data_IF_200389003273
#
_entry.id   IF_200389003273
#
_cell.length_a   1.000
_cell.length_b   1.000
_cell.length_c   1.000
_cell.angle_alpha   90.00
_cell.angle_beta   90.00
_cell.angle_gamma   90.00
#
_symmetry.space_group_name_H-M   'P 1'
#
loop_
_entity.id
_entity.type
_entity.pdbx_description
1 polymer ?
#
# COMPACT_ATOMS: atom_id res chain seq x y z
N UNK A 1 6.35 1.50 23.16
CA UNK A 1 7.60 1.68 22.31
C UNK A 1 6.98 1.89 20.70
N UNK A 2 7.69 3.22 20.59
CA UNK A 2 7.69 3.71 19.26
C UNK A 2 8.35 3.01 18.39
N UNK A 3 7.46 2.85 16.93
CA UNK A 3 8.04 1.86 15.96
C UNK A 3 7.83 3.08 14.14
N UNK A 4 8.64 2.61 13.49
CA UNK A 4 7.99 3.21 12.02
C UNK A 4 7.34 2.00 11.50
N UNK A 5 6.13 1.94 10.82
CA UNK A 5 5.32 1.30 10.50
C UNK A 5 5.27 0.98 8.63
N UNK A 6 5.72 -0.34 8.30
CA UNK A 6 5.18 -0.37 6.52
C UNK A 6 4.30 -1.50 6.70
N UNK A 7 3.10 -0.77 5.91
CA UNK A 7 2.14 -2.17 5.12
C UNK A 7 1.94 -2.29 3.96
N UNK A 8 1.54 -3.64 3.87
CA UNK A 8 1.60 -4.30 2.34
C UNK A 8 0.48 -3.74 1.80
N UNK A 9 0.23 -3.87 0.70
CA UNK A 9 -1.00 -3.79 -1.01
C UNK A 9 -1.72 -5.02 -0.43
N UNK A 10 -2.88 -5.51 -0.20
CA UNK A 10 -3.60 -6.88 -0.78
C UNK A 10 -5.57 -6.48 -0.41
N UNK A 11 -5.76 -5.24 -1.56
CA UNK A 11 -7.34 -5.21 -1.84
C UNK A 11 -8.02 -5.60 -0.72
N UNK A 12 -9.18 -6.31 -0.50
CA UNK A 12 -10.04 -6.21 0.73
C UNK A 12 -8.84 -7.20 1.94
N UNK A 13 -8.34 -7.87 2.02
CA UNK A 13 -7.71 -8.28 2.81
C UNK A 13 -6.83 -7.48 3.97
N UNK A 14 -6.41 -6.13 3.89
CA UNK A 14 -6.17 -4.94 4.33
C UNK A 14 -7.29 -4.99 5.65
N UNK A 15 -8.21 -5.16 5.81
CA UNK A 15 -8.75 -5.62 7.13
C UNK A 15 -8.45 -6.28 8.30
N UNK A 16 -7.06 -7.09 7.77
CA UNK A 16 -6.44 -7.80 8.89
C UNK A 16 -5.16 -7.04 8.93
N UNK A 17 -4.45 -6.27 8.43
CA UNK A 17 -4.28 -4.96 8.42
C UNK A 17 -4.25 -4.08 10.22
N UNK A 18 -5.69 -3.97 9.55
CA UNK A 18 -6.04 -3.07 10.65
C UNK A 18 -6.41 -3.41 12.22
N UNK A 19 -6.51 -5.11 12.11
CA UNK A 19 -6.52 -6.19 13.18
C UNK A 19 -5.33 -6.15 13.83
N UNK A 20 -3.79 -6.00 12.62
CA UNK A 20 -2.40 -6.17 13.56
C UNK A 20 -2.35 -4.67 14.49
N UNK A 21 -2.88 -3.62 13.44
CA UNK A 21 -2.54 -2.90 14.52
C UNK A 21 -3.30 -2.81 15.55
N UNK A 22 -4.55 -3.19 15.99
CA UNK A 22 -4.87 -3.25 17.07
C UNK A 22 -4.00 -4.38 17.93
N UNK A 23 -3.27 -5.48 17.90
CA UNK A 23 -2.87 -6.83 18.81
C UNK A 23 -1.19 -5.54 18.81
N UNK A 24 -0.65 -4.43 18.10
CA UNK A 24 0.84 -4.12 18.31
C UNK A 24 -0.13 -3.01 19.40
N UNK A 25 -1.02 -2.31 19.31
CA UNK A 25 -1.27 -1.32 20.39
C UNK A 25 -2.14 -1.71 21.37
N UNK A 26 -2.36 -3.17 21.52
CA UNK A 26 -3.01 -3.72 22.61
C UNK A 26 -1.58 -4.16 23.82
N UNK A 27 -0.19 -4.08 22.90
CA UNK A 27 0.82 -4.45 23.37
C UNK A 27 1.52 -3.10 23.61
N UNK A 28 1.37 -1.76 23.57
CA UNK A 28 1.61 -0.32 24.17
C UNK A 28 2.77 0.22 22.59
N UNK A 29 2.22 -0.53 21.66
CA UNK A 29 3.36 0.02 20.31
C UNK A 29 2.37 1.45 20.02
N UNK A 30 3.34 2.29 19.65
CA UNK A 30 2.93 3.91 19.18
C UNK A 30 3.71 3.63 17.75
N UNK A 31 2.49 4.13 16.53
CA UNK A 31 3.25 4.22 15.39
C UNK A 31 3.95 6.28 15.41
N UNK A 32 5.41 6.35 15.28
CA UNK A 32 6.17 7.55 14.69
C UNK A 32 5.74 7.28 13.31
N UNK A 33 6.51 7.10 12.11
CA UNK A 33 5.78 7.25 10.42
C UNK A 33 5.07 5.95 10.49
N UNK A 34 4.71 6.23 9.53
CA UNK A 34 3.79 5.31 8.70
C UNK A 34 4.04 5.41 7.36
N UNK A 35 3.99 4.01 6.51
CA UNK A 35 4.16 4.34 5.20
C UNK A 35 3.27 2.67 4.68
N UNK A 36 2.63 3.03 3.52
CA UNK A 36 1.74 2.06 3.00
C UNK A 36 1.29 2.09 1.26
N UNK A 37 1.05 0.41 0.78
CA UNK A 37 0.53 0.53 -0.17
C UNK A 37 -0.34 -0.13 -0.79
N UNK A 38 -1.33 0.51 -1.77
CA UNK A 38 -2.37 -0.04 -1.59
C UNK A 38 -3.61 0.16 -0.63
N UNK A 39 -4.75 -1.23 -0.12
CA UNK A 39 -5.08 -1.00 1.24
C UNK A 39 -4.34 -0.81 2.30
N UNK A 40 -3.02 -1.27 2.49
CA UNK A 40 -1.78 -0.76 3.57
C UNK A 40 -1.44 0.80 3.25
N UNK A 41 -2.03 1.09 2.12
CA UNK A 41 -2.17 3.05 2.19
C UNK A 41 -2.32 3.50 3.47
N UNK A 42 -4.39 3.13 2.98
CA UNK A 42 -5.88 3.46 3.31
C UNK A 42 -5.35 3.41 4.83
N UNK A 43 -4.60 1.93 5.54
CA UNK A 43 -4.44 2.18 7.14
C UNK A 43 -3.31 2.91 7.73
N UNK A 44 -2.13 2.71 6.71
CA UNK A 44 -1.47 3.71 6.67
C UNK A 44 -2.10 5.46 7.23
N UNK A 45 -2.78 5.90 6.13
CA UNK A 45 -3.24 7.17 6.42
C UNK A 45 -3.80 7.43 7.39
N UNK A 46 -5.12 6.76 7.46
CA UNK A 46 -5.98 6.65 8.93
C UNK A 46 -5.10 6.60 10.41
N UNK A 47 -3.99 5.94 10.28
CA UNK A 47 -3.16 5.77 11.39
C UNK A 47 -2.29 7.29 11.79
N UNK A 48 -1.64 8.18 10.54
CA UNK A 48 -1.27 9.23 10.28
C UNK A 48 -2.41 10.21 10.39
N UNK A 49 -3.35 9.87 10.31
CA UNK A 49 -4.75 11.24 10.94
C UNK A 49 -5.13 11.11 12.32
N UNK A 50 -4.67 9.98 12.79
CA UNK A 50 -4.62 9.83 14.59
C UNK A 50 -5.89 8.57 14.72
N UNK A 51 -6.44 7.65 13.69
CA UNK A 51 -7.39 7.08 14.07
C UNK A 51 -6.36 6.08 14.68
N UNK A 52 -7.05 5.02 16.02
CA UNK A 52 -6.98 3.60 16.78
C UNK A 52 -7.45 2.70 15.91
N UNK A 53 -7.28 1.67 16.31
CA UNK A 53 -7.52 0.61 16.12
C UNK A 53 -9.00 0.05 16.10
N UNK A 54 -9.43 0.66 17.32
CA UNK A 54 -10.79 0.31 17.68
C UNK A 54 -11.94 1.11 16.70
N UNK A 55 -11.49 2.22 16.34
CA UNK A 55 -11.96 3.21 15.29
C UNK A 55 -12.18 2.56 13.47
N UNK A 56 -10.98 2.31 13.48
CA UNK A 56 -10.53 1.28 12.44
C UNK A 56 -11.78 0.10 11.64
N UNK A 57 -11.62 -0.15 13.27
CA UNK A 57 -12.88 -1.70 13.10
C UNK A 57 -14.01 -1.24 12.79
N UNK A 58 -14.94 -0.25 13.46
CA UNK A 58 -16.17 0.66 13.88
C UNK A 58 -16.12 0.66 11.87
N UNK A 59 -15.33 1.62 11.28
CA UNK A 59 -15.10 2.21 10.10
C UNK A 59 -15.26 0.48 9.26
N UNK A 60 -14.43 0.06 9.24
CA UNK A 60 -14.67 -1.41 8.37
C UNK A 60 -15.82 -2.24 8.69
N UNK A 61 -16.41 -2.36 10.07
CA UNK A 61 -17.76 -3.26 9.84
C UNK A 61 -19.11 -2.47 9.54
N UNK A 62 -18.89 -0.98 9.60
CA UNK A 62 -20.31 -0.01 8.53
C UNK A 62 -19.97 -0.09 7.34
N UNK A 63 -18.85 -0.20 6.49
CA UNK A 63 -18.40 0.15 5.11
C UNK A 63 -19.10 -1.03 4.61
N UNK A 64 -19.74 -0.99 3.74
CA UNK A 64 -20.15 -2.02 2.04
C UNK A 64 -19.00 -2.24 1.56
N UNK A 65 -18.09 -2.33 1.52
CA UNK A 65 -17.05 -2.30 0.64
C UNK A 65 -17.43 -2.54 -0.85
N UNK A 66 -18.41 -3.41 -0.89
CA UNK A 66 -18.94 -3.56 -2.68
C UNK A 66 -19.65 -1.99 -2.84
N UNK A 67 -20.03 -1.44 -2.01
CA UNK A 67 -20.71 0.44 -2.74
C UNK A 67 -19.37 1.15 -2.95
N UNK A 68 -18.00 0.93 -2.90
CA UNK A 68 -17.13 1.49 -3.47
C UNK A 68 -16.57 1.20 -4.97
N UNK A 69 -17.07 0.20 -5.33
CA UNK A 69 -17.42 -0.18 -6.63
C UNK A 69 -18.60 0.09 -7.26
N UNK A 70 -18.25 1.67 -7.75
CA UNK A 70 -19.08 2.79 -8.85
C UNK A 70 -18.88 2.54 -10.16
N UNK A 71 -20.14 1.86 -11.24
CA UNK A 71 -19.52 1.89 -12.17
C UNK A 71 -20.22 3.29 -12.76
N UNK A 72 -20.01 3.76 -13.75
CA UNK A 72 -20.46 5.23 -14.38
C UNK A 72 -21.49 4.69 -14.90
N UNK A 73 -22.87 5.17 -15.00
CA UNK A 73 -24.31 5.03 -15.48
C UNK A 73 -24.29 4.80 -17.25
N UNK A 74 -23.27 5.56 -17.44
CA UNK A 74 -23.29 5.61 -19.04
C UNK A 74 -22.91 4.25 -19.59
N UNK A 75 -22.11 3.38 -18.74
CA UNK A 75 -21.61 2.20 -18.91
C UNK A 75 -22.27 0.89 -18.30
N UNK A 76 -23.19 1.42 -18.04
CA UNK A 76 -24.46 -0.04 -17.10
C UNK A 76 -24.89 -0.96 -18.36
N UNK A 77 -25.23 -0.98 -19.85
CA UNK A 77 -25.03 -2.06 -20.20
C UNK A 77 -24.51 -3.24 -20.18
N UNK A 78 -25.47 -4.70 -19.68
CA UNK A 78 -24.96 -5.57 -19.23
C UNK A 78 -23.70 -6.21 -19.74
N UNK A 79 -23.27 -6.13 -21.14
CA UNK A 79 -22.92 -6.70 -22.17
C UNK A 79 -21.20 -5.77 -23.00
N UNK A 80 -21.88 -4.91 -23.29
CA UNK A 80 -21.32 -4.07 -24.41
C UNK A 80 -20.40 -2.51 -22.88
N UNK A 81 -21.23 -2.69 -22.22
CA UNK A 81 -20.62 -1.34 -20.84
C UNK A 81 -19.30 -1.61 -20.29
N UNK A 82 -19.02 -2.75 -20.03
CA UNK A 82 -17.62 -3.05 -19.47
C UNK A 82 -16.57 -3.31 -20.73
N UNK A 83 -16.36 -3.68 -21.76
CA UNK A 83 -15.79 -3.58 -22.74
C UNK A 83 -15.02 -2.31 -23.29
N UNK A 84 -16.59 -1.40 -23.17
CA UNK A 84 -16.22 0.03 -23.77
C UNK A 84 -15.44 0.78 -22.83
N UNK A 85 -15.94 0.91 -21.50
CA UNK A 85 -15.30 1.33 -20.33
C UNK A 85 -13.95 0.80 -20.14
N UNK A 86 -13.41 -0.21 -20.67
CA UNK A 86 -11.90 -0.50 -20.32
C UNK A 86 -11.28 0.30 -21.15
N UNK A 87 -11.65 0.04 -22.47
CA UNK A 87 -11.44 0.74 -23.75
C UNK A 87 -11.10 2.28 -23.57
N UNK A 88 -11.96 3.00 -22.98
CA UNK A 88 -11.95 4.71 -22.90
C UNK A 88 -11.74 4.90 -21.88
N UNK A 89 -11.75 4.05 -20.85
CA UNK A 89 -11.76 4.79 -19.03
C UNK A 89 -10.13 4.07 -18.74
N UNK A 90 -9.94 2.62 -19.13
CA UNK A 90 -8.81 1.92 -18.69
C UNK A 90 -8.93 0.98 -17.37
N UNK A 91 -10.43 1.09 -16.80
CA UNK A 91 -10.75 0.40 -15.24
C UNK A 91 -12.08 0.27 -15.42
N UNK A 92 -12.76 -1.11 -14.60
CA UNK A 92 -13.97 -1.26 -14.19
C UNK A 92 -14.74 -1.01 -14.19
N UNK A 93 -14.11 0.24 -12.80
CA UNK A 93 -14.35 0.88 -11.58
C UNK A 93 -14.14 2.25 -11.69
N UNK A 94 -14.65 3.25 -11.42
CA UNK A 94 -14.35 4.45 -10.58
C UNK A 94 -14.04 4.53 -9.57
N UNK A 95 -13.04 5.18 -9.08
CA UNK A 95 -11.89 4.95 -7.80
C UNK A 95 -12.11 6.19 -6.96
N UNK A 96 -13.43 6.95 -7.30
CA UNK A 96 -13.67 8.24 -7.09
C UNK A 96 -15.06 8.22 -5.72
N UNK A 97 -15.03 6.84 -5.65
CA UNK A 97 -16.19 6.14 -4.84
C UNK A 97 -15.35 5.98 -3.48
N UNK A 98 -14.10 5.28 -3.50
CA UNK A 98 -13.20 5.34 -2.69
C UNK A 98 -12.26 6.30 -2.36
N UNK A 99 -12.02 7.88 -3.24
CA UNK A 99 -11.53 8.80 -2.51
C UNK A 99 -12.31 9.66 -1.90
N UNK A 100 -13.41 9.57 -2.24
CA UNK A 100 -14.69 10.33 -1.45
C UNK A 100 -14.63 9.77 -0.17
N UNK A 101 -14.63 8.71 0.25
CA UNK A 101 -14.83 8.10 1.34
C UNK A 101 -13.79 8.07 1.91
N UNK A 102 -12.38 7.87 1.79
CA UNK A 102 -11.46 8.00 2.62
C UNK A 102 -11.39 9.58 2.63
N UNK A 103 -11.47 10.11 1.98
CA UNK A 103 -11.44 11.74 2.52
C UNK A 103 -12.56 12.35 2.78
N UNK A 104 -13.82 11.59 3.21
CA UNK A 104 -14.48 11.97 4.91
C UNK A 104 -13.76 11.31 5.84
N UNK A 105 -13.37 10.01 5.67
CA UNK A 105 -12.70 9.67 7.36
C UNK A 105 -11.53 10.72 7.79
N UNK A 106 -10.73 10.68 6.70
CA UNK A 106 -9.76 12.13 7.03
C UNK A 106 -10.29 13.23 7.06
N UNK A 107 -11.18 14.04 6.90
CA UNK A 107 -12.24 15.16 7.02
C UNK A 107 -12.43 15.42 8.23
N UNK A 108 -13.34 14.01 9.00
CA UNK A 108 -13.19 13.75 10.76
C UNK A 108 -12.22 14.12 11.60
N UNK A 109 -10.92 13.58 11.31
CA UNK A 109 -10.03 14.13 11.76
C UNK A 109 -9.06 15.96 11.67
N UNK A 110 -9.93 16.30 10.74
CA UNK A 110 -9.08 17.68 10.37
C UNK A 110 -8.11 17.32 9.44
N UNK A 111 -7.76 16.43 8.77
CA UNK A 111 -6.66 16.15 7.59
C UNK A 111 -7.29 16.46 5.85
N UNK A 112 -6.71 17.18 5.19
CA UNK A 112 -6.99 16.93 4.00
C UNK A 112 -5.99 16.70 2.90
N UNK A 113 -4.99 17.68 3.37
CA UNK A 113 -4.01 17.67 2.19
C UNK A 113 -2.48 16.79 3.65
N UNK A 114 -1.39 16.53 2.94
CA UNK A 114 -0.52 16.11 3.44
C UNK A 114 0.61 17.74 4.12
N UNK A 115 -0.07 18.81 4.35
CA UNK A 115 0.05 20.01 4.80
C UNK A 115 -0.08 20.34 6.55
N UNK A 116 -1.39 19.29 6.39
CA UNK A 116 -2.36 18.94 8.12
C UNK A 116 -1.47 17.59 8.68
N UNK A 117 -0.27 17.41 8.24
CA UNK A 117 0.31 16.05 8.82
C UNK A 117 1.42 16.64 9.15
N UNK A 118 1.99 16.36 10.32
CA UNK A 118 3.90 16.58 10.49
C UNK A 118 4.24 15.83 9.20
N UNK A 119 5.52 16.38 9.17
CA UNK A 119 6.63 16.28 7.64
C UNK A 119 7.13 14.75 8.02
N UNK A 120 6.65 14.27 7.06
CA UNK A 120 7.30 12.58 7.02
C UNK A 120 6.59 11.69 7.45
N UNK A 121 5.34 11.70 8.27
CA UNK A 121 4.11 11.08 9.28
C UNK A 121 3.83 10.07 8.27
N UNK A 122 3.74 10.51 7.30
CA UNK A 122 2.91 9.34 6.06
C UNK A 122 3.78 9.29 4.91
N UNK A 123 4.02 8.22 4.01
CA UNK A 123 4.59 7.42 2.62
C UNK A 123 3.52 7.51 2.37
N UNK A 124 3.15 7.07 0.92
CA UNK A 124 2.69 6.46 0.23
C UNK A 124 3.10 5.90 -0.86
N UNK A 125 3.33 4.75 -1.33
CA UNK A 125 3.71 4.48 -2.92
C UNK A 125 2.69 4.27 -3.87
N UNK A 126 2.90 4.58 -5.31
CA UNK A 126 2.19 4.49 -6.57
C UNK A 126 3.67 4.16 -7.31
N UNK A 127 2.87 3.50 -8.56
CA UNK A 127 3.16 3.04 -10.29
C UNK A 127 2.95 4.26 -10.77
N UNK A 128 3.98 5.27 -11.62
CA UNK A 128 3.76 5.98 -12.50
C UNK A 128 3.85 4.83 -14.03
N UNK A 129 3.26 4.68 -14.31
CA UNK A 129 3.07 3.64 -15.88
C UNK A 129 3.54 4.08 -16.81
N UNK A 130 3.60 5.76 -16.95
CA UNK A 130 4.12 6.51 -17.94
C UNK A 130 5.64 6.58 -18.10
N UNK A 131 6.23 6.60 -17.10
CA UNK A 131 7.31 6.34 -16.98
C UNK A 131 8.21 5.55 -16.61
N UNK A 132 7.64 4.37 -16.23
CA UNK A 132 7.60 3.14 -15.23
C UNK A 132 8.66 3.49 -14.00
N UNK A 133 8.20 4.59 -13.22
CA UNK A 133 8.96 4.95 -12.46
C UNK A 133 7.83 4.24 -11.05
N UNK A 134 8.62 4.21 -10.03
CA UNK A 134 7.88 4.61 -8.86
C UNK A 134 7.81 5.70 -8.15
N UNK A 135 6.58 6.36 -7.78
CA UNK A 135 6.42 7.15 -7.09
C UNK A 135 6.13 7.15 -5.74
N UNK A 136 7.27 7.98 -4.48
CA UNK A 136 6.80 8.25 -3.06
C UNK A 136 6.39 9.22 -2.50
N UNK A 137 4.72 9.15 -2.28
CA UNK A 137 4.28 10.54 -2.40
C UNK A 137 4.18 10.57 -0.79
N UNK A 138 4.31 12.02 -0.80
CA UNK A 138 4.11 13.58 -1.08
C UNK A 138 5.06 13.38 -2.05
N UNK A 139 6.23 13.49 -1.73
CA UNK A 139 7.55 14.36 -2.22
C UNK A 139 7.49 13.92 -3.82
N UNK A 140 7.71 12.61 -4.46
CA UNK A 140 7.81 12.58 -5.87
C UNK A 140 6.72 13.11 -6.55
N UNK A 141 5.59 14.00 -6.11
CA UNK A 141 5.00 14.66 -6.88
C UNK A 141 5.31 16.21 -7.56
N UNK A 142 6.21 16.38 -6.87
CA UNK A 142 7.47 17.88 -7.30
C UNK A 142 7.91 17.69 -8.66
N UNK A 143 7.86 16.34 -9.39
CA UNK A 143 8.21 15.39 -10.54
C UNK A 143 7.47 16.17 -11.75
N UNK A 144 6.38 16.84 -10.68
CA UNK A 144 4.93 16.90 -12.22
C UNK A 144 4.70 18.70 -12.07
N UNK A 145 5.53 19.15 -11.05
CA UNK A 145 5.20 20.64 -10.41
C UNK A 145 4.23 20.79 -9.56
N UNK A 146 4.14 20.03 -8.69
CA UNK A 146 3.37 19.91 -7.66
C UNK A 146 3.89 20.08 -6.84
N UNK A 147 3.14 21.03 -5.82
CA UNK A 147 3.58 20.74 -4.25
C UNK A 147 3.39 19.85 -3.36
N UNK A 148 4.36 18.96 -2.77
CA UNK A 148 3.54 18.10 -1.99
C UNK A 148 2.74 18.36 -1.00
N UNK A 149 2.97 19.71 -0.38
CA UNK A 149 1.95 19.69 0.97
C UNK A 149 0.61 20.02 0.65
N UNK A 150 0.76 20.82 -0.59
CA UNK A 150 -0.94 20.69 -1.49
C UNK A 150 -1.95 19.54 -2.41
N UNK A 151 -0.68 18.34 -1.45
CA UNK A 151 -1.10 17.12 -2.36
C UNK A 151 -2.57 16.22 -1.82
N UNK A 152 -3.49 16.23 -2.58
CA UNK A 152 -4.55 15.92 -1.03
C UNK A 152 -4.64 14.16 -0.71
N UNK A 153 -4.90 14.03 0.52
CA UNK A 153 -4.23 12.73 1.09
C UNK A 153 -5.37 11.48 0.19
N UNK A 154 -6.39 12.10 0.52
CA UNK A 154 -6.95 10.98 -0.23
C UNK A 154 -6.88 10.69 -1.77
N UNK A 155 -6.38 11.61 -2.22
CA UNK A 155 -6.03 11.08 -3.74
C UNK A 155 -4.63 10.56 -3.93
N UNK A 156 -3.96 10.42 -2.89
CA UNK A 156 -2.70 9.84 -2.70
C UNK A 156 -2.86 8.39 -2.77
N UNK A 157 -3.82 8.35 -1.67
CA UNK A 157 -4.47 7.18 -0.92
C UNK A 157 -5.09 6.01 -2.41
N UNK A 158 -5.91 6.73 -3.08
CA UNK A 158 -6.62 6.70 -4.45
C UNK A 158 -5.34 6.18 -5.65
N UNK A 159 -4.58 6.70 -5.90
CA UNK A 159 -3.36 6.54 -6.65
C UNK A 159 -2.60 5.45 -6.83
N UNK A 160 -2.43 5.04 -5.02
CA UNK A 160 -1.85 3.83 -4.45
C UNK A 160 -3.01 2.34 -4.79
N UNK A 161 -4.22 3.11 -4.61
CA UNK A 161 -5.33 1.62 -4.38
C UNK A 161 -5.67 1.36 -6.45
N UNK A 162 -5.53 2.31 -7.21
CA UNK A 162 -6.28 2.30 -8.61
C UNK A 162 -5.26 1.07 -9.28
N UNK A 163 -5.51 -0.57 -9.06
CA UNK A 163 -5.26 -1.39 -9.19
C UNK A 163 -5.69 -1.70 -10.83
N UNK A 164 -4.45 -1.72 -11.81
CA UNK A 164 -4.59 -1.67 -13.05
C UNK A 164 -6.29 -2.40 -13.70
N UNK A 165 -6.65 -1.88 -14.79
CA UNK A 165 -8.09 -2.76 -15.47
C UNK A 165 -9.17 -2.71 -14.39
N UNK A 166 -9.07 -2.81 -13.03
CA UNK A 166 -9.81 -2.91 -12.07
C UNK A 166 -10.40 -1.77 -11.40
N UNK A 167 -9.92 -0.55 -11.01
CA UNK A 167 -10.19 0.92 -11.10
C UNK A 167 -9.24 1.94 -12.37
N UNK A 168 -9.88 3.23 -12.68
CA UNK A 168 -9.58 4.22 -13.54
C UNK A 168 -8.20 4.38 -13.20
N UNK A 169 -6.64 4.38 -14.09
CA UNK A 169 -5.74 5.26 -13.42
C UNK A 169 -5.92 6.69 -12.81
N UNK A 170 -5.51 7.53 -12.18
CA UNK A 170 -5.23 8.32 -11.63
C UNK A 170 -4.39 9.01 -12.23
N UNK A 171 -4.95 10.43 -13.67
CA UNK A 171 -4.25 11.12 -14.15
C UNK A 171 -3.67 12.06 -13.92
N UNK A 172 -2.37 12.72 -13.63
CA UNK A 172 -2.20 14.02 -12.97
C UNK A 172 -1.91 14.77 -14.44
N UNK A 173 -1.88 16.28 -14.90
CA UNK A 173 -1.67 17.06 -15.58
C UNK A 173 0.05 17.80 -15.10
N UNK A 174 1.19 17.90 -15.94
CA UNK A 174 2.29 18.26 -15.36
C UNK A 174 1.56 19.64 -15.12
N UNK A 175 2.30 20.44 -14.20
CA UNK A 175 1.91 22.12 -14.05
C UNK A 175 2.38 22.50 -15.47
N UNK A 176 2.18 23.94 -15.63
CA UNK A 176 2.53 24.43 -16.95
C UNK A 176 4.17 24.71 -16.99
N UNK A 177 5.12 25.25 -16.31
CA UNK A 177 6.23 25.08 -16.27
C UNK A 177 6.56 23.66 -16.34
N UNK A 178 6.43 22.57 -16.46
CA UNK A 178 6.74 21.51 -16.55
C UNK A 178 6.66 20.58 -17.38
N UNK A 179 5.26 21.25 -18.14
CA UNK A 179 4.34 20.99 -19.59
C UNK A 179 5.23 22.00 -20.89
N UNK A 180 5.97 22.77 -20.54
CA UNK A 180 6.02 23.55 -22.06
C UNK A 180 6.83 23.37 -22.43
N UNK A 181 6.33 23.42 -23.66
CA UNK A 181 7.09 22.92 -25.22
C UNK A 181 7.00 21.18 -25.17
N UNK A 182 6.18 20.56 -24.33
CA UNK A 182 5.34 19.17 -24.57
C UNK A 182 4.22 18.80 -25.69
N UNK A 183 4.51 17.95 -26.18
CA UNK A 183 2.95 17.52 -26.90
C UNK A 183 2.09 17.41 -26.37
N UNK A 184 0.74 17.80 -26.57
CA UNK A 184 -0.05 17.59 -25.39
C UNK A 184 -0.34 16.22 -24.89
N UNK A 185 -0.29 15.25 -25.29
CA UNK A 185 -0.55 14.12 -24.90
C UNK A 185 0.99 13.69 -23.77
N UNK A 186 1.97 14.33 -24.09
CA UNK A 186 2.77 14.26 -22.66
C UNK A 186 2.92 14.84 -21.82
N UNK A 187 1.73 15.90 -21.39
CA UNK A 187 1.46 16.64 -20.56
C UNK A 187 0.85 15.73 -19.11
N UNK A 188 0.32 14.88 -19.45
CA UNK A 188 -0.33 13.80 -18.49
C UNK A 188 0.13 12.14 -18.31
N UNK A 189 0.25 12.01 -16.90
CA UNK A 189 1.28 11.31 -16.43
C UNK A 189 0.19 9.85 -15.80
N UNK A 190 -0.02 8.95 -16.25
CA UNK A 190 -0.55 7.53 -15.56
C UNK A 190 -0.34 7.01 -14.51
N UNK A 191 -0.83 7.61 -13.27
CA UNK A 191 -0.83 6.13 -11.94
C UNK A 191 -1.69 5.57 -11.90
N UNK A 192 -0.87 4.40 -10.97
CA UNK A 192 -1.58 2.82 -10.90
C UNK A 192 -1.30 2.30 -9.17
N UNK A 193 -1.27 1.70 -8.93
CA UNK A 193 -1.60 0.87 -7.89
C UNK A 193 0.25 0.54 -7.54
N UNK A 194 0.57 1.20 -6.26
CA UNK A 194 2.07 0.84 -5.96
C UNK A 194 2.28 -0.23 -5.93
N UNK A 195 1.39 -1.50 -5.40
CA UNK A 195 1.95 -2.81 -5.93
C UNK A 195 2.01 -3.36 -7.15
N UNK A 196 2.02 -2.95 -8.21
CA UNK A 196 2.87 -3.07 -9.35
C UNK A 196 4.23 -3.39 -9.37
N UNK A 197 5.02 -2.19 -8.65
CA UNK A 197 6.68 -1.70 -8.76
C UNK A 197 7.35 -1.98 -7.31
N UNK A 198 6.15 -2.07 -6.16
CA UNK A 198 6.74 -2.08 -4.76
C UNK A 198 5.75 -2.30 -3.66
N UNK A 199 5.29 -4.02 -3.73
CA UNK A 199 4.16 -3.82 -2.65
C UNK A 199 4.28 -3.77 -1.42
N UNK A 200 5.41 -3.85 -0.83
CA UNK A 200 5.54 -4.22 0.36
C UNK A 200 7.30 -3.25 0.95
N UNK A 201 7.08 -1.55 0.78
CA UNK A 201 8.53 -0.78 0.62
C UNK A 201 8.69 -0.67 2.41
N UNK A 202 9.39 -1.82 2.81
CA UNK A 202 10.10 -1.63 3.93
C UNK A 202 11.64 -0.35 3.79
N UNK A 203 12.00 -0.86 2.60
CA UNK A 203 12.96 0.01 2.05
C UNK A 203 13.34 1.70 2.37
N UNK A 204 11.98 2.32 2.42
CA UNK A 204 11.58 3.82 2.49
C UNK A 204 11.65 4.12 3.87
N UNK A 205 12.25 3.43 4.79
CA UNK A 205 12.93 3.72 6.23
C UNK A 205 14.13 3.36 6.76
N UNK A 206 14.49 2.36 5.65
CA UNK A 206 15.84 2.14 5.55
C UNK A 206 17.15 2.69 6.05
N UNK A 207 16.38 3.87 4.86
CA UNK A 207 17.61 5.13 4.44
C UNK A 207 18.09 6.12 5.80
N UNK A 208 17.11 6.28 6.46
CA UNK A 208 17.16 7.35 7.17
C UNK A 208 18.41 7.05 8.38
N UNK A 209 19.46 7.66 7.64
CA UNK A 209 20.59 7.68 8.45
C UNK A 209 20.59 9.53 9.36
N UNK A 210 20.09 9.58 9.51
CA UNK A 210 19.77 11.19 10.42
C UNK A 210 19.82 10.66 11.53
N UNK A 211 19.54 9.61 12.36
CA UNK A 211 19.62 9.38 13.55
C UNK A 211 21.07 9.09 14.28
N UNK A 212 21.38 9.79 15.09
CA UNK A 212 22.58 9.05 16.34
C UNK A 212 22.73 8.12 16.43
N UNK A 213 23.83 7.02 16.45
CA UNK A 213 23.91 6.05 17.22
C UNK A 213 23.70 6.10 18.44
N UNK A 214 22.23 5.42 18.80
CA UNK A 214 21.35 5.06 20.10
C UNK A 214 19.91 5.17 19.79
N UNK A 215 19.72 6.27 19.22
CA UNK A 215 18.06 6.35 18.97
C UNK A 215 17.58 5.80 17.19
N UNK A 216 17.61 4.63 16.64
CA UNK A 216 17.07 4.51 15.80
C UNK A 216 15.38 4.13 16.25
N UNK A 217 14.50 4.18 15.94
CA UNK A 217 13.47 4.33 15.84
C UNK A 217 13.15 2.52 15.37
N UNK A 218 12.74 1.71 15.36
CA UNK A 218 12.41 0.17 14.47
C UNK A 218 11.81 0.45 13.88
N UNK A 219 12.06 -0.32 12.55
CA UNK A 219 10.90 -0.34 11.27
C UNK A 219 10.34 -1.70 11.49
N UNK A 220 8.76 -1.56 11.48
CA UNK A 220 8.37 -3.16 11.24
C UNK A 220 7.27 -3.17 10.08
N UNK A 221 7.13 -4.39 9.28
CA UNK A 221 6.51 -4.29 8.07
C UNK A 221 5.52 -4.91 8.91
N UNK A 222 4.27 -4.97 8.00
CA UNK A 222 2.76 -5.56 8.39
C UNK A 222 2.52 -6.10 6.96
N UNK A 223 2.70 -7.48 6.84
CA UNK A 223 2.60 -8.23 5.37
C UNK A 223 1.56 -9.61 5.61
N UNK A 224 1.04 -9.50 5.16
CA UNK A 224 -0.30 -10.46 4.66
C UNK A 224 0.06 -11.55 3.96
N UNK A 225 -0.04 -13.01 4.46
CA UNK A 225 0.73 -13.74 3.98
C UNK A 225 -0.98 -14.69 3.56
N UNK A 226 -0.63 -15.80 2.48
CA UNK A 226 -1.79 -16.42 2.01
C UNK A 226 -1.54 -17.82 2.34
N UNK A 227 -2.00 -18.81 2.13
CA UNK A 227 -2.12 -20.46 2.16
C UNK A 227 -1.25 -20.95 0.77
N UNK A 228 0.15 -21.52 1.44
CA UNK A 228 0.92 -21.86 -0.03
C UNK A 228 0.37 -22.79 -0.86
N UNK A 229 -0.70 -22.84 -1.02
CA UNK A 229 -1.18 -23.72 -2.12
C UNK A 229 -1.95 -22.68 -3.16
N UNK A 230 -1.61 -22.23 -3.53
CA UNK A 230 -1.87 -21.21 -4.65
C UNK A 230 -2.83 -22.23 -6.10
N UNK A 231 -4.30 -22.09 -5.83
CA UNK A 231 -4.97 -22.54 -7.13
C UNK A 231 -4.42 -21.91 -8.23
N UNK A 232 -4.25 -22.78 -9.29
CA UNK A 232 -3.70 -22.37 -10.86
C UNK A 232 -4.99 -21.66 -11.44
N UNK A 233 -4.68 -20.24 -11.74
CA UNK A 233 -5.87 -19.27 -12.38
C UNK A 233 -6.28 -19.84 -13.21
N UNK A 234 -7.11 -20.36 -13.70
CA UNK A 234 -8.43 -20.58 -14.57
C UNK A 234 -8.75 -19.03 -15.40
N UNK A 235 -7.49 -19.40 -16.56
CA UNK A 235 -7.77 -18.19 -17.84
C UNK A 235 -8.80 -18.83 -18.72
N UNK A 236 -9.73 -17.96 -18.95
CA UNK A 236 -11.12 -18.44 -20.09
C UNK A 236 -11.15 -17.12 -20.99
N UNK A 237 -10.37 -16.26 -20.92
CA UNK A 237 -10.86 -14.99 -21.57
C UNK A 237 -9.60 -14.41 -21.89
N UNK A 238 -9.73 -13.24 -22.31
CA UNK A 238 -8.87 -11.88 -21.75
C UNK A 238 -8.47 -10.89 -20.76
N UNK A 239 -10.15 -10.94 -19.87
CA UNK A 239 -10.00 -10.32 -18.77
C UNK A 239 -9.82 -11.23 -17.30
N UNK A 240 -9.66 -12.62 -17.75
CA UNK A 240 -9.41 -13.24 -16.52
C UNK A 240 -7.94 -13.72 -16.91
N UNK A 241 -7.17 -13.65 -17.71
CA UNK A 241 -5.84 -13.41 -17.97
C UNK A 241 -4.99 -12.01 -17.41
N UNK A 242 -5.77 -10.71 -17.90
CA UNK A 242 -5.24 -9.74 -17.14
C UNK A 242 -5.83 -10.03 -15.61
N UNK A 243 -6.41 -10.01 -14.80
CA UNK A 243 -6.55 -10.74 -13.79
C UNK A 243 -5.49 -11.64 -13.14
N UNK A 244 -5.30 -12.68 -13.99
CA UNK A 244 -4.32 -13.41 -13.25
C UNK A 244 -3.00 -12.46 -13.05
N UNK A 245 -2.86 -12.00 -14.37
CA UNK A 245 -1.65 -10.90 -14.74
C UNK A 245 -1.07 -9.96 -13.87
N UNK A 246 -2.43 -8.93 -12.97
CA UNK A 246 -2.47 -8.62 -12.41
C UNK A 246 -2.02 -9.20 -10.31
N UNK A 247 -2.77 -10.56 -10.50
CA UNK A 247 -2.64 -11.14 -8.90
C UNK A 247 -0.93 -11.51 -8.68
N UNK A 248 -0.46 -11.82 -10.43
CA UNK A 248 0.95 -12.57 -10.33
C UNK A 248 1.97 -11.50 -10.16
N UNK A 249 1.51 -9.68 -10.72
CA UNK A 249 2.56 -9.01 -10.51
C UNK A 249 2.61 -8.38 -8.87
N UNK A 250 0.91 -8.63 -8.19
CA UNK A 250 1.15 -8.23 -6.95
C UNK A 250 1.46 -9.12 -5.86
N UNK A 251 1.50 -10.51 -6.14
CA UNK A 251 2.37 -11.28 -5.24
C UNK A 251 3.74 -11.70 -5.76
N UNK A 252 4.62 -11.92 -6.82
CA UNK A 252 5.79 -12.11 -7.37
C UNK A 252 6.95 -11.21 -6.81
N UNK A 253 6.70 -10.11 -6.13
CA UNK A 253 7.66 -8.75 -6.16
C UNK A 253 8.60 -9.32 -4.41
N UNK A 254 7.42 -9.99 -3.42
CA UNK A 254 8.24 -10.03 -2.50
C UNK A 254 8.50 -11.04 -1.54
N UNK A 255 8.15 -12.27 -2.79
CA UNK A 255 8.56 -13.66 -1.40
C UNK A 255 9.57 -13.99 -1.36
N UNK A 256 10.48 -13.89 -2.01
CA UNK A 256 11.62 -14.66 -1.78
C UNK A 256 13.14 -14.20 -1.79
N UNK A 257 13.19 -12.60 -1.51
CA UNK A 257 14.11 -12.01 -1.18
C UNK A 257 14.16 -11.17 0.07
N UNK A 258 12.48 -10.71 0.44
CA UNK A 258 12.41 -10.39 1.59
C UNK A 258 11.92 -10.93 2.58
N UNK A 259 11.56 -12.50 2.85
CA UNK A 259 11.27 -13.53 3.84
C UNK A 259 12.33 -13.57 4.77
N UNK A 260 13.55 -14.15 4.43
CA UNK A 260 14.56 -14.39 4.81
C UNK A 260 15.54 -13.16 5.97
N UNK A 261 15.44 -12.51 4.85
CA UNK A 261 16.23 -10.90 5.62
C UNK A 261 15.39 -9.88 6.73
N UNK A 262 14.22 -9.97 6.31
CA UNK A 262 13.52 -9.08 6.86
C UNK A 262 12.64 -9.82 8.14
N UNK A 263 12.64 -11.25 8.14
CA UNK A 263 11.72 -11.81 9.62
C UNK A 263 11.57 -11.47 10.87
N UNK A 264 12.44 -10.80 11.27
CA UNK A 264 12.88 -10.24 13.09
C UNK A 264 11.76 -9.06 12.80
N UNK A 265 11.50 -8.37 11.44
CA UNK A 265 11.02 -6.84 12.01
C UNK A 265 9.27 -7.14 11.07
N UNK A 266 9.31 -8.26 10.39
CA UNK A 266 7.89 -8.47 9.83
C UNK A 266 6.80 -9.36 10.89
N UNK A 267 5.77 -8.41 10.72
CA UNK A 267 4.32 -8.93 10.93
C UNK A 267 3.66 -9.77 10.37
N UNK A 268 3.87 -11.68 10.20
CA UNK A 268 3.09 -11.99 8.86
C UNK A 268 1.37 -12.44 9.59
N UNK A 269 0.35 -11.99 8.49
CA UNK A 269 -0.32 -12.05 9.02
C UNK A 269 -1.37 -13.05 8.16
N UNK A 270 -2.17 -14.11 8.87
CA UNK A 270 -2.54 -14.85 7.64
C UNK A 270 -4.25 -14.53 6.82
N UNK A 271 -4.24 -14.94 5.50
CA UNK A 271 -5.43 -14.24 5.38
C UNK A 271 -6.68 -14.93 4.99
N UNK A 272 -6.50 -16.23 5.56
CA UNK A 272 -7.76 -17.23 5.70
C UNK A 272 -7.74 -17.60 4.17
N UNK A 273 -6.92 -17.51 3.13
CA UNK A 273 -7.86 -18.28 1.82
C UNK A 273 -8.34 -17.01 1.14
N UNK A 274 -8.87 -15.93 1.80
CA UNK A 274 -9.53 -15.05 1.09
C UNK A 274 -8.49 -14.20 -0.29
N UNK A 275 -9.15 -13.87 -1.32
CA UNK A 275 -8.03 -13.47 -2.52
C UNK A 275 -8.77 -11.34 -2.33
N UNK A 276 -7.34 -10.97 -2.77
CA UNK A 276 -7.47 -9.85 -2.51
C UNK A 276 -8.92 -8.52 -3.26
N UNK A 277 -9.73 -9.41 -4.79
CA UNK A 277 -10.02 -8.76 -5.62
C UNK A 277 -11.51 -9.39 -4.54
N UNK A 278 -12.15 -9.76 -3.50
CA UNK A 278 -13.28 -10.58 -2.96
C UNK A 278 -14.01 -9.33 -2.27
N UNK A 279 -14.09 -8.29 -2.91
CA UNK A 279 -14.97 -7.20 -2.28
C UNK A 279 -16.43 -7.40 -1.66
N UNK A 280 -16.84 -8.69 -2.09
CA UNK A 280 -17.85 -8.90 -1.53
C UNK A 280 -17.70 -10.01 0.05
N UNK A 281 -16.92 -9.81 1.05
CA UNK A 281 -17.36 -10.16 2.35
C UNK A 281 -18.24 -10.30 2.65
N UNK A 282 -18.45 -11.51 3.26
CA UNK A 282 -19.59 -11.50 4.61
C UNK A 282 -19.17 -10.79 5.89
N UNK A 283 -19.79 -10.38 6.67
CA UNK A 283 -19.43 -10.02 8.38
C UNK A 283 -18.53 -10.90 8.75
N UNK A 284 -18.69 -11.63 8.78
CA UNK A 284 -18.26 -13.35 9.35
C UNK A 284 -16.60 -13.56 8.65
N UNK A 285 -16.31 -13.44 7.07
CA UNK A 285 -15.24 -13.22 6.90
C UNK A 285 -14.27 -11.71 7.38
N UNK A 286 -14.97 -10.92 6.93
CA UNK A 286 -13.91 -9.58 7.97
C UNK A 286 -14.00 -9.66 9.32
N UNK A 287 -14.55 -10.27 10.07
CA UNK A 287 -14.08 -10.27 11.69
C UNK A 287 -13.07 -11.49 11.72
N UNK A 288 -13.18 -12.68 10.74
CA UNK A 288 -12.32 -13.67 11.21
C UNK A 288 -10.63 -12.68 10.55
N UNK A 289 -10.98 -12.25 9.61
CA UNK A 289 -9.59 -11.54 9.05
C UNK A 289 -9.23 -9.96 9.78
N UNK A 290 -10.14 -9.76 10.65
CA UNK A 290 -9.61 -8.36 11.51
C UNK A 290 -8.49 -9.27 13.45
N UNK A 291 -9.36 -10.10 13.13
CA UNK A 291 -9.45 -11.16 14.69
C UNK A 291 -8.04 -11.97 13.84
N UNK A 292 -7.95 -12.31 12.66
CA UNK A 292 -6.29 -13.11 12.58
C UNK A 292 -5.23 -11.83 12.31
N UNK A 293 -5.42 -10.78 12.18
CA UNK A 293 -4.58 -9.80 12.30
C UNK A 293 -4.18 -9.26 13.40
N UNK A 294 -5.45 -9.03 14.63
CA UNK A 294 -5.07 -8.88 15.80
C UNK A 294 -4.09 -10.34 16.90
N UNK A 295 -4.47 -11.51 16.20
CA UNK A 295 -3.46 -12.14 16.82
C UNK A 295 -2.30 -12.22 16.31
N UNK A 296 -1.98 -12.11 15.19
CA UNK A 296 -0.74 -11.97 14.32
C UNK A 296 -0.17 -10.75 15.16
N UNK A 297 -0.37 -9.93 15.32
CA UNK A 297 -0.09 -8.40 15.82
C UNK A 297 0.44 -8.77 16.90
N UNK A 298 -0.46 -9.06 18.51
CA UNK A 298 -0.35 -9.64 19.71
C UNK A 298 0.59 -10.45 19.78
N UNK A 299 1.21 -11.69 18.91
CA UNK A 299 1.73 -12.65 19.12
C UNK A 299 3.72 -12.05 18.66
N UNK A 300 3.36 -11.43 17.84
CA UNK A 300 4.34 -10.77 17.21
C UNK A 300 5.29 -10.01 18.20
N UNK A 301 4.44 -9.14 19.01
CA UNK A 301 4.71 -7.72 20.26
C UNK A 301 4.91 -8.57 21.21
N UNK A 302 4.24 -9.66 21.57
CA UNK A 302 4.97 -10.21 23.24
C UNK A 302 5.96 -10.44 23.08
N UNK A 303 6.77 -11.44 22.40
CA UNK A 303 7.89 -11.85 22.16
C UNK A 303 9.17 -10.43 21.45
N UNK A 304 8.74 -9.51 21.29
CA UNK A 304 9.90 -8.47 20.77
C UNK A 304 10.13 -7.43 21.58
N UNK A 305 11.49 -7.21 21.78
CA UNK A 305 11.98 -5.63 22.06
C UNK A 305 12.60 -5.04 21.22
N UNK A 306 13.02 -3.85 21.28
CA UNK A 306 14.17 -2.85 20.21
C UNK A 306 15.21 -3.93 20.66
N UNK A 307 16.18 -4.10 21.78
CA UNK A 307 17.28 -4.79 21.74
C UNK A 307 17.64 -5.81 20.70
N UNK A 308 16.80 -6.86 20.95
CA UNK A 308 16.63 -8.25 19.60
C UNK A 308 16.29 -7.57 18.17
N UNK A 309 15.55 -6.61 18.27
CA UNK A 309 15.47 -5.75 16.68
C UNK A 309 17.10 -5.47 16.24
N UNK A 310 17.63 -4.51 17.03
CA UNK A 310 19.22 -3.84 17.08
C UNK A 310 20.21 -5.11 17.22
N UNK A 311 20.12 -6.32 17.62
CA UNK A 311 21.04 -7.06 17.61
C UNK A 311 21.13 -8.11 16.08
N UNK A 312 19.67 -8.20 15.61
CA UNK A 312 19.16 -8.95 14.49
C UNK A 312 19.39 -7.87 13.00
N UNK A 313 19.44 -6.40 13.51
CA UNK A 313 19.65 -5.69 12.70
C UNK A 313 21.05 -5.38 11.79
N UNK A 314 21.68 -5.49 13.62
CA UNK A 314 23.74 -5.36 12.92
C UNK A 314 24.10 -6.67 11.92
N UNK A 315 23.52 -7.79 13.02
CA UNK A 315 23.82 -9.19 12.11
C UNK A 315 23.57 -9.16 10.47
N UNK A 316 22.32 -8.57 10.20
CA UNK A 316 22.01 -8.65 8.57
C UNK A 316 23.20 -7.51 7.62
N UNK A 317 23.09 -6.16 8.54
CA UNK A 317 24.19 -5.51 7.92
C UNK A 317 25.68 -5.67 7.70
N UNK A 318 25.89 -6.99 8.75
CA UNK A 318 27.12 -7.16 8.77
C UNK A 318 27.56 -8.51 7.43
N UNK A 319 26.17 -9.42 7.29
CA UNK A 319 25.58 -10.24 6.10
C UNK A 319 25.86 -9.47 4.77
N UNK A 320 25.04 -8.11 4.73
CA UNK A 320 24.90 -7.95 3.17
C UNK A 320 26.17 -7.16 2.68
N UNK A 321 26.72 -6.89 3.61
CA UNK A 321 28.44 -6.33 3.39
C UNK A 321 28.92 -7.25 3.23
N UNK A 322 29.07 -7.90 3.88
CA UNK A 322 29.92 -9.42 3.13
C UNK A 322 29.74 -9.40 1.67
N UNK A 323 28.24 -10.05 1.57
CA UNK A 323 27.87 -10.31 0.18
C UNK A 323 28.32 -9.07 -0.99
N UNK A 324 28.08 -7.78 -0.46
CA UNK A 324 28.62 -7.37 -1.68
C UNK A 324 30.26 -6.73 -1.47
N UNK A 325 31.07 -7.23 -0.83
CA UNK A 325 31.98 -7.36 -1.13
C UNK A 325 32.74 -8.82 -1.92
N UNK A 326 31.97 -9.23 -1.93
CA UNK A 326 32.34 -10.70 -2.76
C UNK A 326 31.74 -10.80 -4.22
N UNK A 327 30.70 -9.55 -4.21
CA UNK A 327 30.42 -9.46 -6.16
C UNK A 327 32.21 -8.71 -6.58
N UNK A 328 32.41 -9.49 -7.82
CA UNK A 328 33.25 -8.52 -8.36
C UNK A 328 32.96 -7.38 -9.13
N UNK A 329 33.44 -6.23 -9.42
CA UNK A 329 33.71 -5.24 -9.58
C UNK A 329 32.82 -5.10 -11.19
N UNK A 330 31.61 -5.01 -11.58
CA UNK A 330 31.31 -5.33 -13.21
C UNK A 330 32.45 -4.14 -14.08
N UNK A 331 33.14 -5.26 -15.06
CA UNK A 331 33.64 -4.79 -16.04
C UNK A 331 33.18 -3.58 -16.80
N UNK A 332 33.12 -2.37 -16.42
CA UNK A 332 32.88 -1.43 -17.80
C UNK A 332 32.81 -1.76 -19.21
N UNK A 333 31.72 -2.40 -20.00
CA UNK A 333 31.58 -2.54 -21.40
C UNK A 333 31.91 -1.00 -22.34
#
# INVERSE_FOLDING_TARGET
>A
VLINAVFEGGGVKGISLAGAVQGAQDCGIQFNRVAGTSSGSIVAALLAAGYRAEEMKVIIENTPFASLLRRSPIFNTRWIGPAARLFLKKGLYSGEALESWIRKMLEQKGIRTFADLPQGKLLITASDISNGTILVLPDDIRRFGIDPAKLDVAKAVRMSCSIPYFFDPVVIRKSPVFSKGLPFQDQFVYVVDGGLLSNFPLWLFDGDRTEREGDVIPVVGFKMVGKTEVEPARIKGPLSMLQALVETMLTAHDERYIEQINRFRTVKIPTLGIKPTQFHLSLQDSTALYRSGATAGTEFFNGWNTKMYGDQLDKQRKELRKKQAEVPPLIPV
#
